data_IF_863644538084
#
_entry.id   IF_863644538084
#
_cell.length_a   1.000
_cell.length_b   1.000
_cell.length_c   1.000
_cell.angle_alpha   90.00
_cell.angle_beta   90.00
_cell.angle_gamma   90.00
#
_symmetry.space_group_name_H-M   'P 1'
#
loop_
_entity.id
_entity.type
_entity.pdbx_description
1 polymer ?
#
# COMPACT_ATOMS: atom_id res chain seq x y z
N UNK A 1 -68.46 -19.55 3.91
CA UNK A 1 -67.44 -20.73 4.15
C UNK A 1 -66.36 -20.29 5.33
N UNK A 2 -66.19 -20.91 6.64
CA UNK A 2 -66.10 -22.34 6.84
C UNK A 2 -64.24 -22.25 6.01
N UNK A 3 -63.35 -22.32 6.84
CA UNK A 3 -63.07 -22.94 8.02
C UNK A 3 -61.19 -22.65 7.99
N UNK A 4 -61.29 -22.48 9.33
CA UNK A 4 -60.21 -21.99 10.37
C UNK A 4 -58.80 -23.06 9.67
N UNK A 5 -57.37 -22.70 9.90
CA UNK A 5 -56.78 -23.93 10.30
C UNK A 5 -55.16 -22.88 11.41
N UNK A 6 -54.76 -23.29 12.21
CA UNK A 6 -54.04 -23.15 13.35
C UNK A 6 -53.49 -24.29 13.12
N UNK A 7 -52.16 -24.00 13.60
CA UNK A 7 -51.24 -24.86 13.53
C UNK A 7 -49.39 -23.73 13.78
N UNK A 8 -49.01 -23.26 14.97
CA UNK A 8 -48.75 -23.68 16.30
C UNK A 8 -47.21 -24.53 16.17
N UNK A 9 -45.98 -24.23 16.95
CA UNK A 9 -44.91 -24.90 17.73
C UNK A 9 -43.95 -24.45 16.69
N UNK A 10 -42.78 -23.50 17.25
CA UNK A 10 -41.58 -23.81 18.37
C UNK A 10 -40.82 -22.75 18.50
N UNK A 11 -40.74 -22.27 19.77
CA UNK A 11 -39.21 -21.73 20.53
C UNK A 11 -38.54 -22.34 20.37
N UNK A 12 -37.31 -21.98 19.69
CA UNK A 12 -35.62 -22.19 19.86
C UNK A 12 -34.66 -20.99 20.45
N UNK A 13 -34.93 -21.13 21.29
CA UNK A 13 -33.76 -20.17 22.17
C UNK A 13 -32.02 -20.73 21.50
N UNK A 14 -31.52 -19.74 21.07
CA UNK A 14 -30.35 -19.71 20.78
C UNK A 14 -29.62 -17.95 21.46
N UNK A 15 -29.45 -18.32 22.72
CA UNK A 15 -28.47 -17.07 23.74
C UNK A 15 -26.96 -17.10 22.64
N UNK A 16 -26.98 -16.49 21.68
CA UNK A 16 -25.55 -15.70 21.40
C UNK A 16 -25.15 -15.01 22.39
N UNK A 17 -24.15 -14.93 23.31
CA UNK A 17 -23.40 -14.16 24.22
C UNK A 17 -22.78 -13.46 22.78
N UNK A 18 -23.17 -12.39 22.76
CA UNK A 18 -22.05 -11.48 21.90
C UNK A 18 -20.59 -11.10 22.58
N UNK A 19 -19.90 -12.39 22.80
CA UNK A 19 -18.61 -12.11 22.89
C UNK A 19 -18.21 -10.84 22.27
N UNK A 20 -17.95 -9.82 23.36
CA UNK A 20 -16.76 -8.47 22.63
C UNK A 20 -15.51 -9.06 22.45
N UNK A 21 -15.75 -9.12 20.95
CA UNK A 21 -14.28 -9.54 20.43
C UNK A 21 -13.76 -8.60 20.59
N UNK A 22 -12.65 -8.38 21.62
CA UNK A 22 -11.83 -7.51 22.15
C UNK A 22 -10.86 -7.30 21.07
N UNK A 23 -10.90 -5.80 20.54
CA UNK A 23 -10.32 -5.47 19.60
C UNK A 23 -8.43 -5.57 19.70
N UNK A 24 -7.81 -7.15 20.08
CA UNK A 24 -6.60 -7.37 19.59
C UNK A 24 -6.29 -6.49 18.80
N UNK A 25 -5.93 -4.79 18.61
CA UNK A 25 -5.13 -4.39 17.72
C UNK A 25 -3.90 -5.48 17.86
N UNK A 26 -3.75 -6.09 16.87
CA UNK A 26 -2.37 -6.55 16.43
C UNK A 26 -1.57 -5.09 16.33
N UNK A 27 -1.12 -5.01 17.25
CA UNK A 27 0.09 -3.78 17.00
C UNK A 27 0.75 -4.57 16.00
N UNK A 28 0.56 -3.62 14.47
CA UNK A 28 1.23 -3.95 13.22
C UNK A 28 2.46 -3.24 13.60
N UNK A 29 3.81 -4.14 13.65
CA UNK A 29 5.31 -3.41 14.06
C UNK A 29 5.79 -2.45 12.89
N UNK A 30 5.20 -1.81 12.16
CA UNK A 30 5.80 -1.38 10.67
C UNK A 30 4.28 -0.36 10.24
N UNK A 31 4.29 0.82 10.53
CA UNK A 31 3.59 1.97 10.24
C UNK A 31 3.92 1.76 8.91
N UNK A 32 5.72 2.08 9.13
CA UNK A 32 6.02 2.55 7.72
C UNK A 32 5.69 1.36 6.61
N UNK A 33 5.62 0.32 6.46
CA UNK A 33 5.23 -0.66 5.17
C UNK A 33 3.72 -0.30 5.00
N UNK A 34 3.33 -0.24 5.58
CA UNK A 34 1.44 0.47 5.87
C UNK A 34 1.26 1.52 4.57
N UNK A 35 2.09 2.16 5.23
CA UNK A 35 2.33 3.43 4.36
C UNK A 35 2.95 3.01 2.79
N UNK A 36 3.65 2.30 2.66
CA UNK A 36 4.56 1.52 1.82
C UNK A 36 3.30 0.77 0.76
N UNK A 37 2.98 -0.19 1.45
CA UNK A 37 1.67 -0.90 0.82
C UNK A 37 0.96 0.30 0.52
N UNK A 38 0.48 1.02 0.75
CA UNK A 38 -0.96 1.70 0.57
C UNK A 38 -0.37 2.89 -1.06
N UNK A 39 1.02 3.55 -0.87
CA UNK A 39 1.53 4.01 -1.83
C UNK A 39 2.08 3.34 -2.90
N UNK A 40 2.24 2.00 -2.87
CA UNK A 40 2.80 1.42 -3.53
C UNK A 40 1.28 0.37 -4.08
N UNK A 41 0.05 0.96 -3.80
CA UNK A 41 -0.92 0.09 -4.21
C UNK A 41 -1.01 -1.20 -4.08
N UNK A 42 -0.67 -2.08 -2.95
CA UNK A 42 -0.58 -3.50 -2.83
C UNK A 42 -2.20 -4.11 -2.56
N UNK A 43 -2.50 -4.68 -2.98
CA UNK A 43 -3.59 -5.84 -2.70
C UNK A 43 -3.34 -6.74 -1.61
N UNK A 44 -3.24 -6.17 -0.18
CA UNK A 44 -3.10 -6.68 0.73
C UNK A 44 -4.02 -7.86 0.75
N UNK A 45 -3.59 -9.40 0.90
CA UNK A 45 -4.75 -10.11 1.37
C UNK A 45 -5.44 -10.49 2.94
N UNK A 46 -3.95 -10.38 3.83
CA UNK A 46 -3.89 -11.21 4.72
C UNK A 46 -2.87 -10.14 6.08
N UNK A 47 -3.46 -9.60 6.68
CA UNK A 47 -2.64 -8.82 7.90
C UNK A 47 -1.36 -9.70 8.42
N UNK A 48 -1.38 -10.87 8.33
CA UNK A 48 0.10 -11.69 8.25
C UNK A 48 1.22 -11.29 7.34
N UNK A 49 0.47 -11.14 6.11
CA UNK A 49 1.85 -10.25 5.19
C UNK A 49 2.58 -9.72 5.80
N UNK A 50 2.12 -9.00 6.33
CA UNK A 50 3.22 -7.79 7.23
C UNK A 50 3.95 -8.18 8.01
N UNK A 51 4.05 -9.11 8.62
CA UNK A 51 4.19 -9.87 9.56
C UNK A 51 5.44 -10.70 8.91
N UNK A 52 5.38 -11.40 7.95
CA UNK A 52 6.07 -12.22 7.16
C UNK A 52 7.19 -11.39 6.59
N UNK A 53 6.74 -10.31 5.77
CA UNK A 53 7.87 -9.27 5.23
C UNK A 53 8.61 -8.49 6.26
N UNK A 54 7.97 -8.45 7.20
CA UNK A 54 9.34 -7.35 8.33
C UNK A 54 10.23 -8.63 9.04
N UNK A 55 9.82 -9.96 8.73
CA UNK A 55 11.15 -10.22 9.29
C UNK A 55 11.69 -11.28 8.46
N UNK A 56 11.56 -11.23 6.80
CA UNK A 56 13.14 -11.15 6.01
C UNK A 56 14.08 -10.78 6.03
N UNK A 57 15.17 -11.28 5.89
CA UNK A 57 16.23 -10.53 6.52
C UNK A 57 16.41 -9.33 5.18
N UNK A 58 15.86 -9.79 4.10
CA UNK A 58 16.11 -8.36 2.64
C UNK A 58 15.42 -7.38 3.45
N UNK A 59 14.46 -7.44 4.35
CA UNK A 59 13.67 -6.31 4.33
C UNK A 59 14.25 -5.56 5.61
N UNK A 60 14.64 -6.12 6.18
CA UNK A 60 16.25 -5.02 7.44
C UNK A 60 17.28 -4.66 7.35
N UNK A 61 17.67 -5.21 5.80
CA UNK A 61 18.90 -4.86 5.58
C UNK A 61 18.68 -3.32 4.63
N UNK A 62 17.30 -3.23 3.93
CA UNK A 62 16.62 -1.98 3.14
C UNK A 62 15.63 -1.12 4.31
N UNK A 63 15.57 -1.62 4.96
CA UNK A 63 13.57 -1.07 6.05
C UNK A 63 14.88 0.41 6.37
N UNK A 64 15.83 1.09 6.48
CA UNK A 64 15.97 2.25 6.51
C UNK A 64 16.37 3.23 5.31
N UNK A 65 16.10 2.61 4.01
CA UNK A 65 16.27 3.05 2.75
C UNK A 65 14.58 3.60 2.79
N UNK A 66 13.52 3.30 3.33
CA UNK A 66 12.16 3.24 3.06
C UNK A 66 11.43 3.72 4.36
N UNK A 67 12.10 3.36 5.70
CA UNK A 67 11.79 3.46 6.62
C UNK A 67 12.33 4.31 7.06
N UNK A 68 11.38 5.61 8.45
CA UNK A 68 12.73 5.84 9.51
C UNK A 68 13.01 4.85 10.27
N UNK A 69 14.33 5.50 11.38
CA UNK A 69 14.85 4.36 12.18
C UNK A 69 13.90 3.59 12.93
N UNK A 70 13.36 4.15 13.69
CA UNK A 70 11.73 3.20 14.49
C UNK A 70 10.93 2.24 13.98
N UNK A 71 10.73 2.49 12.35
CA UNK A 71 9.55 2.32 11.10
C UNK A 71 8.15 2.98 11.82
N UNK A 72 7.76 3.76 12.15
CA UNK A 72 6.68 4.33 12.60
C UNK A 72 6.69 5.05 11.79
N UNK A 73 7.37 5.66 10.52
CA UNK A 73 7.03 6.52 9.38
C UNK A 73 7.81 6.25 7.85
N UNK A 74 7.74 6.86 6.92
CA UNK A 74 8.54 6.37 5.64
C UNK A 74 9.53 7.58 5.79
N UNK A 75 10.84 7.18 5.14
CA UNK A 75 12.14 7.51 5.03
C UNK A 75 12.22 9.17 3.84
N UNK A 76 12.91 10.10 4.81
CA UNK A 76 13.18 11.15 4.02
C UNK A 76 13.69 10.81 2.02
N UNK A 77 13.96 9.67 2.01
CA UNK A 77 14.48 9.57 0.79
C UNK A 77 12.83 8.68 -0.40
N UNK A 78 12.09 8.35 0.56
CA UNK A 78 11.18 7.56 -0.23
C UNK A 78 10.01 8.51 -0.22
N UNK A 79 10.03 9.50 0.52
CA UNK A 79 9.02 10.92 0.70
C UNK A 79 9.22 11.89 -0.57
N UNK A 80 11.04 11.76 -0.99
CA UNK A 80 11.27 12.98 -1.80
C UNK A 80 10.63 12.23 -3.42
N UNK A 81 10.83 10.52 -3.22
CA UNK A 81 10.44 10.13 -4.65
C UNK A 81 9.07 10.01 -4.69
N UNK A 82 7.95 9.96 -3.78
CA UNK A 82 6.63 10.41 -3.70
C UNK A 82 6.66 11.63 -4.11
N UNK A 83 6.98 12.75 -3.84
CA UNK A 83 7.00 13.98 -4.38
C UNK A 83 7.51 14.17 -5.73
N UNK A 84 7.92 13.80 -5.95
CA UNK A 84 8.30 13.18 -7.66
C UNK A 84 6.96 12.41 -8.44
N UNK A 85 6.15 11.41 -7.62
CA UNK A 85 5.32 11.14 -8.68
C UNK A 85 4.24 11.94 -8.35
N UNK A 86 4.15 12.91 -7.54
CA UNK A 86 2.73 13.81 -7.57
C UNK A 86 3.33 14.89 -8.54
N UNK A 87 4.61 15.04 -8.50
CA UNK A 87 5.00 16.17 -9.88
C UNK A 87 4.70 15.88 -11.31
N UNK A 88 4.96 14.52 -11.43
CA UNK A 88 4.42 13.74 -12.43
C UNK A 88 4.01 13.57 -12.70
N UNK A 89 2.35 13.02 -11.80
CA UNK A 89 1.13 13.32 -11.94
C UNK A 89 0.25 14.57 -12.71
N UNK A 90 0.90 15.40 -11.87
CA UNK A 90 0.45 17.18 -12.36
C UNK A 90 0.78 17.18 -13.61
N UNK A 91 2.30 16.83 -14.14
CA UNK A 91 2.85 17.29 -15.19
C UNK A 91 1.95 16.61 -16.43
N UNK A 92 1.55 15.22 -16.14
CA UNK A 92 1.10 14.20 -16.51
C UNK A 92 -0.20 15.30 -17.30
N UNK A 93 -1.56 15.18 -16.23
CA UNK A 93 -2.31 16.08 -16.26
C UNK A 93 -2.11 17.18 -17.31
N UNK A 94 -1.13 18.40 -16.89
CA UNK A 94 -1.00 19.22 -18.18
C UNK A 94 -1.05 18.72 -19.45
N UNK A 95 -0.14 17.79 -19.89
CA UNK A 95 -0.24 17.60 -20.86
C UNK A 95 -1.14 17.01 -21.69
N UNK A 96 -2.11 16.03 -20.98
CA UNK A 96 -3.32 15.57 -20.99
C UNK A 96 -4.28 17.06 -21.65
N UNK A 97 -4.75 18.34 -20.72
CA UNK A 97 -4.99 19.11 -20.85
C UNK A 97 -4.67 20.09 -22.34
N UNK A 98 -3.26 19.97 -22.51
CA UNK A 98 -3.43 20.43 -23.20
C UNK A 98 -3.45 20.71 -24.88
N UNK A 99 -3.86 21.84 -25.28
CA UNK A 99 -4.83 21.86 -26.98
C UNK A 99 -4.24 22.62 -27.68
N UNK A 100 -2.85 23.02 -27.86
CA UNK A 100 -2.39 23.48 -28.63
C UNK A 100 -1.06 22.34 -28.71
N UNK A 101 -0.28 22.45 -30.21
CA UNK A 101 1.07 21.52 -30.22
C UNK A 101 2.05 21.85 -29.40
N UNK A 102 2.36 23.64 -29.05
CA UNK A 102 3.22 24.33 -28.18
C UNK A 102 3.51 24.31 -26.82
N UNK A 103 2.16 24.25 -26.58
CA UNK A 103 1.65 23.54 -25.15
C UNK A 103 2.32 22.21 -25.03
N UNK A 104 1.60 21.22 -25.58
CA UNK A 104 2.36 19.55 -25.89
C UNK A 104 3.49 19.74 -25.99
N UNK A 105 4.11 20.05 -26.50
CA UNK A 105 5.68 19.89 -26.51
C UNK A 105 6.40 20.53 -25.69
N UNK A 106 6.14 21.45 -24.89
CA UNK A 106 6.27 21.86 -23.43
C UNK A 106 5.59 21.28 -22.47
N UNK A 107 4.69 20.84 -22.28
CA UNK A 107 4.80 19.83 -20.89
C UNK A 107 4.84 17.92 -21.38
N UNK A 108 5.15 17.58 -22.53
CA UNK A 108 5.98 16.38 -22.73
C UNK A 108 7.50 16.65 -22.67
N UNK A 109 8.37 17.69 -22.44
CA UNK A 109 9.12 18.07 -22.26
C UNK A 109 9.51 17.88 -20.35
N UNK A 110 8.61 18.96 -20.37
CA UNK A 110 8.78 18.89 -18.19
C UNK A 110 8.40 17.42 -17.69
N UNK A 111 7.57 16.65 -18.52
CA UNK A 111 7.29 15.09 -18.10
C UNK A 111 8.14 14.42 -18.48
N UNK A 112 9.29 14.55 -19.37
CA UNK A 112 10.37 13.41 -19.52
C UNK A 112 11.10 13.68 -18.54
N UNK A 113 11.44 15.36 -18.15
CA UNK A 113 12.74 15.83 -17.30
C UNK A 113 12.32 15.38 -16.30
N UNK A 114 11.09 15.34 -15.70
CA UNK A 114 10.69 14.80 -14.24
C UNK A 114 10.75 13.39 -14.48
N UNK A 115 10.25 12.90 -14.98
CA UNK A 115 10.65 11.19 -14.95
C UNK A 115 12.40 10.79 -14.87
N UNK A 116 12.73 11.63 -15.88
CA UNK A 116 14.56 11.40 -15.69
C UNK A 116 15.44 11.12 -14.11
N UNK A 117 14.85 12.74 -13.76
CA UNK A 117 15.02 13.02 -12.23
C UNK A 117 14.13 12.16 -11.03
N UNK A 118 13.30 11.72 -11.48
CA UNK A 118 12.71 10.57 -10.78
C UNK A 118 13.66 9.63 -10.58
N UNK A 119 14.06 9.03 -12.14
CA UNK A 119 14.39 7.28 -12.22
C UNK A 119 16.16 7.48 -11.53
N UNK A 120 16.76 8.95 -11.76
CA UNK A 120 18.08 8.98 -11.25
C UNK A 120 17.84 9.50 -9.72
N UNK A 121 17.15 9.58 -9.50
CA UNK A 121 16.87 10.02 -7.65
C UNK A 121 16.70 8.32 -7.30
N UNK A 122 15.61 7.71 -7.58
CA UNK A 122 15.82 6.64 -7.14
C UNK A 122 16.95 5.54 -6.94
N UNK A 123 17.61 5.76 -8.40
CA UNK A 123 18.47 4.92 -8.71
C UNK A 123 19.82 5.29 -7.64
N UNK A 124 20.03 6.69 -6.87
CA UNK A 124 21.14 7.27 -6.24
C UNK A 124 20.61 7.39 -5.31
N UNK A 125 19.37 7.37 -4.56
CA UNK A 125 19.04 6.82 -2.91
C UNK A 125 18.79 5.35 -2.77
N UNK A 126 19.24 4.60 -4.14
CA UNK A 126 18.73 3.21 -2.89
C UNK A 126 17.49 2.66 -3.19
N UNK A 127 16.55 3.51 -2.92
CA UNK A 127 15.30 3.94 -3.66
C UNK A 127 14.11 2.48 -3.99
N UNK A 128 14.39 2.33 -5.56
CA UNK A 128 14.70 1.62 -5.98
C UNK A 128 15.07 0.00 -5.70
N UNK A 129 16.00 -0.16 -5.50
CA UNK A 129 16.20 -1.57 -5.49
C UNK A 129 15.93 -1.49 -3.92
N UNK A 130 15.35 -0.99 -2.66
CA UNK A 130 14.77 -0.91 -1.95
C UNK A 130 13.13 -1.60 -2.05
N UNK A 131 13.15 -0.92 -2.74
CA UNK A 131 11.15 -1.01 -3.36
C UNK A 131 11.61 -2.69 -3.81
N UNK A 132 12.23 -2.53 -4.94
CA UNK A 132 12.23 -4.99 -5.34
C UNK A 132 12.35 -5.59 -4.56
N UNK A 133 13.11 -4.98 -3.35
CA UNK A 133 13.55 -6.22 -2.24
C UNK A 133 12.34 -6.38 -1.48
N UNK A 134 11.81 -5.45 -1.19
CA UNK A 134 10.23 -5.51 -0.54
C UNK A 134 9.13 -6.07 -1.63
N UNK A 135 9.31 -6.01 -2.80
CA UNK A 135 8.00 -6.44 -3.60
C UNK A 135 8.60 -8.15 -3.52
N UNK A 136 9.65 -8.25 -3.82
CA UNK A 136 10.13 -9.94 -3.42
C UNK A 136 9.61 -10.01 -2.91
N UNK A 137 10.01 -9.74 -1.30
CA UNK A 137 9.74 -10.43 0.06
C UNK A 137 8.03 -10.51 0.09
N UNK A 138 7.50 -9.83 -0.29
CA UNK A 138 5.68 -9.47 -0.56
C UNK A 138 5.56 -10.67 -1.16
N UNK A 139 5.98 -10.96 -2.59
CA UNK A 139 5.97 -12.23 -3.48
C UNK A 139 5.70 -13.32 -2.96
N UNK A 140 6.91 -13.51 -1.97
CA UNK A 140 7.36 -14.89 -1.43
C UNK A 140 6.20 -15.16 -0.48
N UNK A 141 6.10 -14.41 0.68
CA UNK A 141 5.01 -14.63 1.51
C UNK A 141 3.66 -14.67 1.39
N UNK A 142 3.36 -14.51 -0.11
CA UNK A 142 2.16 -14.30 -0.79
C UNK A 142 2.45 -15.87 -1.18
N UNK A 143 3.39 -16.33 -1.64
CA UNK A 143 3.58 -17.72 -2.23
C UNK A 143 3.64 -19.12 -1.22
N UNK A 144 3.86 -18.35 -0.11
CA UNK A 144 3.94 -19.09 1.29
C UNK A 144 3.23 -18.69 2.25
N UNK A 145 1.76 -18.83 2.49
CA UNK A 145 1.09 -18.22 3.20
C UNK A 145 0.81 -19.09 4.88
N UNK A 146 1.33 -18.24 6.13
CA UNK A 146 1.75 -18.86 7.21
C UNK A 146 0.21 -18.93 7.82
#
# INVERSE_FOLDING_TARGET
MRVLFLLLISVLSSNFPFIAIANAQTINPNACLEQIAKNEQWIVQDPKQYVCITNKPEFKSIAKTLCSADLSDTSKNYKTLQDFSEKIKAAWARFQSATTPGERTLASAELQDLQREQSTYGHTSGVWDALDAVNSAKYFCEQNPI
#
